data_IF_760886390747
#
_entry.id   IF_760886390747
#
_cell.length_a   1.000
_cell.length_b   1.000
_cell.length_c   1.000
_cell.angle_alpha   90.00
_cell.angle_beta   90.00
_cell.angle_gamma   90.00
#
_symmetry.space_group_name_H-M   'P 1'
#
loop_
_entity.id
_entity.type
_entity.pdbx_description
1 polymer ?
#
# COMPACT_ATOMS: atom_id res chain seq x y z
N UNK A 1 -10.30 20.90 2.88
CA UNK A 1 -11.65 19.36 3.76
C UNK A 1 -10.90 18.80 4.33
N UNK A 2 -10.99 18.46 5.25
CA UNK A 2 -10.73 17.62 6.53
C UNK A 2 -11.21 16.02 6.37
N UNK A 3 -10.13 15.21 5.73
CA UNK A 3 -10.35 13.91 5.37
C UNK A 3 -9.93 13.08 7.12
N UNK A 4 -11.06 13.07 7.70
CA UNK A 4 -11.28 12.18 9.03
C UNK A 4 -11.12 10.85 8.12
N UNK A 5 -10.41 10.69 7.46
CA UNK A 5 -10.16 9.23 7.11
C UNK A 5 -8.72 8.77 7.59
N UNK A 6 -8.86 7.81 8.16
CA UNK A 6 -7.68 6.85 9.52
C UNK A 6 -6.14 7.05 8.50
N UNK A 7 -5.40 7.62 9.42
CA UNK A 7 -3.63 7.60 8.79
C UNK A 7 -3.15 6.38 9.19
N UNK A 8 -2.54 5.40 7.95
CA UNK A 8 -2.30 4.53 8.51
C UNK A 8 -0.92 4.37 9.60
N UNK A 9 -0.86 3.64 10.19
CA UNK A 9 0.21 3.37 11.64
C UNK A 9 1.69 2.72 10.47
N UNK A 10 2.27 4.19 10.88
CA UNK A 10 4.04 3.72 10.51
C UNK A 10 4.16 3.02 8.58
N UNK A 11 3.19 4.02 7.88
CA UNK A 11 2.93 3.97 6.45
C UNK A 11 4.28 4.23 5.87
N UNK A 12 5.01 5.32 6.09
CA UNK A 12 6.49 5.29 5.32
C UNK A 12 7.14 4.39 5.73
N UNK A 13 7.45 3.97 7.42
CA UNK A 13 8.49 2.79 7.04
C UNK A 13 8.47 1.64 6.77
N UNK A 14 6.61 1.56 6.38
CA UNK A 14 6.35 -0.11 6.06
C UNK A 14 6.71 0.17 4.34
N UNK A 15 6.74 1.05 3.58
CA UNK A 15 6.59 1.52 1.99
C UNK A 15 8.30 1.44 1.99
N UNK A 16 8.90 1.95 3.02
CA UNK A 16 10.27 2.03 2.51
C UNK A 16 11.02 0.55 3.01
N UNK A 17 10.37 -0.23 3.96
CA UNK A 17 10.77 -1.43 4.23
C UNK A 17 10.33 -2.40 2.82
N UNK A 18 9.58 -2.50 2.65
CA UNK A 18 8.56 -3.47 1.91
C UNK A 18 9.41 -3.13 0.20
N UNK A 19 10.35 -1.82 0.30
CA UNK A 19 11.14 -1.72 -0.73
C UNK A 19 10.38 -1.74 -2.49
N UNK A 20 8.97 -1.28 -2.42
CA UNK A 20 8.41 -1.66 -3.31
C UNK A 20 8.60 -1.54 -4.77
N UNK A 21 8.65 -2.68 -5.65
CA UNK A 21 8.77 -2.88 -6.82
C UNK A 21 7.79 -2.21 -8.50
N UNK A 22 7.83 -1.70 -9.28
CA UNK A 22 7.05 -1.30 -9.94
C UNK A 22 6.05 -2.47 -10.36
N UNK A 23 6.90 -3.28 -10.92
CA UNK A 23 6.47 -5.09 -11.29
C UNK A 23 6.51 -5.82 -10.62
N UNK A 24 6.43 -5.63 -9.36
CA UNK A 24 6.14 -6.71 -8.22
C UNK A 24 5.21 -7.55 -8.02
N UNK A 25 4.59 -8.30 -7.17
CA UNK A 25 3.29 -9.01 -6.72
C UNK A 25 3.37 -8.82 -5.18
N UNK A 26 2.03 -8.05 -4.85
CA UNK A 26 2.18 -8.12 -3.21
C UNK A 26 1.05 -8.57 -2.70
N UNK A 27 0.36 -8.65 -1.60
CA UNK A 27 -0.68 -9.15 -0.81
C UNK A 27 -0.45 -8.75 0.70
N UNK A 28 -1.77 -8.05 0.98
CA UNK A 28 -2.02 -7.74 2.37
C UNK A 28 -2.58 -7.98 2.89
N UNK A 29 -2.55 -9.10 3.85
CA UNK A 29 -2.86 -10.38 4.75
C UNK A 29 -3.86 -9.68 6.26
N UNK A 30 -3.56 -8.32 5.80
CA UNK A 30 -4.66 -7.04 7.16
C UNK A 30 -5.25 -5.77 6.35
N UNK A 31 -5.80 -6.42 5.07
CA UNK A 31 -6.72 -5.30 4.56
C UNK A 31 -6.95 -4.33 5.05
N UNK A 32 -7.84 -4.65 6.00
CA UNK A 32 -8.82 -3.19 6.97
C UNK A 32 -9.10 -2.39 6.63
N UNK A 33 -8.67 -1.05 6.72
CA UNK A 33 -9.67 -0.01 5.89
C UNK A 33 -8.92 0.32 4.42
N UNK A 34 -7.77 -0.54 3.87
CA UNK A 34 -7.20 -0.37 2.93
C UNK A 34 -6.39 0.83 2.78
N UNK A 35 -5.62 1.23 3.72
CA UNK A 35 -4.60 2.11 4.21
C UNK A 35 -3.31 2.33 3.15
N UNK A 36 -2.91 0.89 3.90
CA UNK A 36 -1.59 0.50 3.20
C UNK A 36 -1.81 -0.12 1.81
N UNK A 37 -2.89 -0.68 1.27
CA UNK A 37 -3.17 -1.79 0.10
C UNK A 37 -3.16 0.13 -1.13
N UNK A 38 -3.74 0.89 -0.48
CA UNK A 38 -3.45 2.01 -1.48
C UNK A 38 -2.21 2.89 -1.89
N UNK A 39 -1.45 3.02 -0.87
CA UNK A 39 0.03 3.37 -0.78
C UNK A 39 0.69 2.34 -1.25
N UNK A 40 0.42 0.86 -1.32
CA UNK A 40 1.53 0.24 -2.12
C UNK A 40 0.88 0.48 -4.00
N UNK A 41 -0.58 0.27 -4.33
CA UNK A 41 -0.71 0.41 -5.27
C UNK A 41 -0.18 1.76 -6.04
N UNK A 42 -0.32 2.99 -5.55
CA UNK A 42 0.27 4.36 -5.37
C UNK A 42 1.71 4.35 -6.45
N UNK A 43 2.27 3.00 -5.97
CA UNK A 43 4.27 2.83 -6.63
C UNK A 43 4.09 1.84 -7.31
N UNK A 44 2.97 0.95 -7.71
CA UNK A 44 2.85 0.10 -8.80
C UNK A 44 2.57 0.21 -10.31
N UNK A 45 3.31 -0.32 -11.06
CA UNK A 45 3.44 -0.19 -12.55
C UNK A 45 1.97 -1.51 -13.33
N UNK A 46 2.02 -0.82 -14.27
CA UNK A 46 0.71 -1.62 -15.31
C UNK A 46 1.04 -3.41 -15.38
N UNK A 47 1.96 -3.78 -14.92
CA UNK A 47 2.25 -5.00 -15.09
C UNK A 47 2.26 -5.94 -13.74
N UNK A 48 1.79 -4.95 -12.45
CA UNK A 48 1.88 -5.14 -10.88
C UNK A 48 0.76 -6.45 -10.81
N UNK A 49 0.41 -7.16 -9.92
CA UNK A 49 -0.35 -7.87 -9.32
C UNK A 49 -0.41 -7.32 -8.01
N UNK A 50 -1.32 -6.59 -7.75
CA UNK A 50 -1.91 -6.93 -5.85
C UNK A 50 -3.24 -7.11 -5.81
N UNK A 51 -3.10 -8.05 -4.60
CA UNK A 51 -4.08 -9.40 -3.99
C UNK A 51 -4.01 -8.87 -2.47
N UNK A 52 -5.66 -8.61 -2.59
CA UNK A 52 -6.27 -8.17 -1.15
C UNK A 52 -6.70 -9.11 -0.12
#
# INVERSE_FOLDING_TARGET
MNATYHTPVLLQPCMEGLNIKPDGTYCDLTFGGGGHSRAILEKLGPESIDCF
#
